data_IF_677742312278
#
_entry.id   IF_677742312278
#
_cell.length_a   1.000
_cell.length_b   1.000
_cell.length_c   1.000
_cell.angle_alpha   90.00
_cell.angle_beta   90.00
_cell.angle_gamma   90.00
#
_symmetry.space_group_name_H-M   'P 1'
#
loop_
_entity.id
_entity.type
_entity.pdbx_description
1 polymer ?
#
# COMPACT_ATOMS: atom_id res chain seq x y z
N UNK A 1 -73.46 -9.13 50.23
CA UNK A 1 -73.20 -8.15 49.36
C UNK A 1 -72.13 -6.78 49.45
N UNK A 2 -72.24 -6.63 50.50
CA UNK A 2 -71.12 -5.17 50.90
C UNK A 2 -69.96 -5.57 50.64
N UNK A 3 -69.51 -6.08 50.91
CA UNK A 3 -67.90 -6.29 50.76
C UNK A 3 -67.14 -6.22 49.48
N UNK A 4 -68.29 -6.54 48.71
CA UNK A 4 -67.26 -6.54 47.49
C UNK A 4 -67.28 -5.41 46.35
N UNK A 5 -68.13 -4.34 47.00
CA UNK A 5 -68.19 -2.77 46.51
C UNK A 5 -67.30 -1.93 46.43
N UNK A 6 -66.43 -2.35 47.85
CA UNK A 6 -65.12 -1.69 48.68
C UNK A 6 -63.78 -2.22 47.64
N UNK A 7 -63.53 -3.29 47.37
CA UNK A 7 -62.32 -3.64 46.45
C UNK A 7 -62.69 -3.56 44.96
N UNK A 8 -63.31 -3.31 44.33
CA UNK A 8 -63.30 -2.77 42.78
C UNK A 8 -62.52 -1.77 42.72
N UNK A 9 -62.76 -0.14 43.44
CA UNK A 9 -61.68 0.90 43.38
C UNK A 9 -60.08 0.30 43.66
N UNK A 10 -60.12 -0.47 44.95
CA UNK A 10 -58.93 -1.25 44.96
C UNK A 10 -58.15 -1.71 43.93
N UNK A 11 -58.46 -2.29 42.93
CA UNK A 11 -58.62 -3.16 42.04
C UNK A 11 -58.32 -2.56 40.58
N UNK A 12 -58.93 -1.41 40.13
CA UNK A 12 -58.42 -0.42 38.91
C UNK A 12 -57.53 0.25 39.40
N UNK A 13 -57.69 0.50 40.33
CA UNK A 13 -56.24 1.02 40.54
C UNK A 13 -54.88 0.36 40.64
N UNK A 14 -54.63 -0.63 41.45
CA UNK A 14 -53.82 -1.81 40.93
C UNK A 14 -53.64 -2.00 39.23
N UNK A 15 -54.26 -1.91 38.46
CA UNK A 15 -54.55 -2.35 37.01
C UNK A 15 -54.15 -1.32 36.71
N UNK A 16 -54.37 0.09 37.11
CA UNK A 16 -53.43 1.31 36.58
C UNK A 16 -52.28 1.60 36.66
N UNK A 17 -51.92 1.19 38.07
CA UNK A 17 -50.69 1.18 38.34
C UNK A 17 -49.72 0.18 37.89
N UNK A 18 -49.82 -0.51 37.23
CA UNK A 18 -49.82 -1.94 36.51
C UNK A 18 -49.18 -1.81 35.24
N UNK A 19 -50.20 -1.04 34.54
CA UNK A 19 -49.93 -0.36 33.39
C UNK A 19 -48.69 0.62 33.22
N UNK A 20 -49.31 1.56 34.26
CA UNK A 20 -47.89 2.86 33.78
C UNK A 20 -46.56 2.11 34.48
N UNK A 21 -46.36 0.82 35.01
CA UNK A 21 -45.05 0.55 35.39
C UNK A 21 -44.90 -0.18 33.88
N UNK A 22 -45.41 -0.76 33.34
CA UNK A 22 -45.05 -1.67 32.01
C UNK A 22 -44.67 -0.75 31.23
N UNK A 23 -45.64 0.71 31.04
CA UNK A 23 -44.98 1.62 30.10
C UNK A 23 -43.58 2.12 30.46
N UNK A 24 -43.39 2.48 31.59
CA UNK A 24 -42.39 3.25 32.41
C UNK A 24 -40.70 2.01 32.10
N UNK A 25 -41.14 0.46 32.20
CA UNK A 25 -40.32 -0.34 31.55
C UNK A 25 -39.96 -0.49 30.73
N UNK A 26 -40.81 -0.01 29.23
CA UNK A 26 -40.85 -0.46 27.79
C UNK A 26 -39.72 0.74 27.60
N UNK A 27 -40.58 2.05 28.38
CA UNK A 27 -39.40 3.11 27.87
C UNK A 27 -38.06 3.05 28.21
N UNK A 28 -37.82 2.73 29.12
CA UNK A 28 -36.36 2.16 30.14
C UNK A 28 -35.97 1.40 29.20
N UNK A 29 -36.23 0.38 28.53
CA UNK A 29 -35.72 -0.29 27.81
C UNK A 29 -35.26 -0.16 26.62
N UNK A 30 -36.45 0.71 25.99
CA UNK A 30 -35.63 1.54 24.80
C UNK A 30 -34.74 2.53 24.82
N UNK A 31 -34.71 3.27 26.03
CA UNK A 31 -33.85 4.00 25.84
C UNK A 31 -32.05 3.68 25.83
N UNK A 32 -32.02 2.40 26.89
CA UNK A 32 -31.13 1.71 27.11
C UNK A 32 -30.51 1.41 25.69
N UNK A 33 -32.08 0.80 24.56
CA UNK A 33 -31.15 0.43 23.68
C UNK A 33 -30.72 1.10 22.99
N UNK A 34 -31.07 2.64 22.92
CA UNK A 34 -30.54 3.60 21.65
C UNK A 34 -29.12 4.06 22.26
N UNK A 35 -29.12 4.04 24.09
CA UNK A 35 -27.63 4.38 24.30
C UNK A 35 -26.70 3.27 23.90
N UNK A 36 -27.19 1.86 24.13
CA UNK A 36 -25.86 0.83 23.82
C UNK A 36 -25.93 0.80 22.20
N UNK A 37 -26.89 0.92 21.09
CA UNK A 37 -26.67 1.69 20.10
C UNK A 37 -25.05 2.56 20.11
N UNK A 38 -25.64 3.79 20.26
CA UNK A 38 -24.98 4.70 20.48
C UNK A 38 -23.29 4.68 20.23
N UNK A 39 -23.21 3.71 21.51
CA UNK A 39 -21.86 3.31 22.12
C UNK A 39 -21.02 2.45 21.49
N UNK A 40 -21.82 1.69 20.93
CA UNK A 40 -21.20 0.89 19.32
C UNK A 40 -20.73 1.14 18.23
N UNK A 41 -21.79 2.48 18.19
CA UNK A 41 -20.77 3.16 17.04
C UNK A 41 -20.17 4.36 17.28
N UNK A 42 -19.83 4.35 18.35
CA UNK A 42 -18.27 5.10 19.01
C UNK A 42 -17.16 4.32 19.12
N UNK A 43 -17.92 3.27 19.54
CA UNK A 43 -16.38 2.44 19.57
C UNK A 43 -15.98 1.80 17.82
N UNK A 44 -16.70 1.56 16.62
CA UNK A 44 -16.74 1.29 15.63
C UNK A 44 -15.87 1.82 15.11
N UNK A 45 -16.07 3.82 15.34
CA UNK A 45 -15.52 4.33 14.79
C UNK A 45 -14.02 4.64 15.47
N UNK A 46 -13.85 4.30 16.78
CA UNK A 46 -12.58 4.90 17.64
C UNK A 46 -11.60 3.45 16.40
N UNK A 47 -12.30 2.68 16.81
CA UNK A 47 -11.59 1.23 15.97
C UNK A 47 -10.91 1.36 14.78
N UNK A 48 -11.43 1.56 13.99
CA UNK A 48 -11.41 2.84 12.48
C UNK A 48 -10.06 3.14 12.69
N UNK A 49 -10.41 4.33 13.35
CA UNK A 49 -9.19 5.58 13.87
C UNK A 49 -8.24 5.14 13.91
N UNK A 50 -8.17 3.81 15.21
CA UNK A 50 -7.02 3.12 15.32
C UNK A 50 -6.34 2.93 14.23
N UNK A 51 -7.29 1.64 13.65
CA UNK A 51 -6.61 0.82 12.54
C UNK A 51 -5.33 1.86 11.39
N UNK A 52 -6.16 2.98 11.14
CA UNK A 52 -5.41 3.88 10.31
C UNK A 52 -4.12 4.49 10.92
N UNK A 53 -4.32 4.91 12.17
CA UNK A 53 -3.03 5.19 12.93
C UNK A 53 -2.41 4.34 12.54
N UNK A 54 -2.42 3.44 12.99
CA UNK A 54 -1.07 1.52 13.20
C UNK A 54 -0.99 1.74 11.48
N UNK A 55 -1.95 1.30 10.78
CA UNK A 55 -1.39 1.73 9.36
C UNK A 55 -0.51 3.09 8.92
N UNK A 56 -0.65 4.53 9.28
CA UNK A 56 0.46 5.26 8.93
C UNK A 56 1.68 5.05 9.48
N UNK A 57 1.48 4.77 10.57
CA UNK A 57 2.95 4.23 11.72
C UNK A 57 3.81 3.25 10.69
N UNK A 58 2.98 2.28 10.39
CA UNK A 58 3.90 0.69 9.40
C UNK A 58 4.31 2.08 8.34
N UNK A 59 3.70 2.37 7.53
CA UNK A 59 4.32 3.48 6.56
C UNK A 59 5.38 4.09 6.61
N UNK A 60 5.17 4.93 8.09
CA UNK A 60 6.23 5.85 8.02
C UNK A 60 7.61 5.00 8.86
N UNK A 61 7.41 4.08 9.62
CA UNK A 61 8.54 2.93 10.18
C UNK A 61 9.38 2.41 8.74
N UNK A 62 8.38 2.03 7.67
CA UNK A 62 8.83 1.33 6.21
C UNK A 62 9.93 3.00 5.92
N UNK A 63 9.61 4.22 5.78
CA UNK A 63 10.07 5.03 5.07
C UNK A 63 11.33 4.91 5.64
N UNK A 64 10.89 5.35 6.78
CA UNK A 64 12.49 5.74 8.00
C UNK A 64 13.54 4.64 7.44
N UNK A 65 13.10 3.41 7.41
CA UNK A 65 14.23 2.47 7.20
C UNK A 65 14.80 2.27 5.83
N UNK A 66 14.24 3.30 4.61
CA UNK A 66 14.84 3.55 3.28
C UNK A 66 15.97 4.48 3.47
N UNK A 67 16.92 4.24 2.85
CA UNK A 67 18.39 5.13 2.21
C UNK A 67 17.66 6.14 1.39
N UNK A 68 16.57 5.69 0.34
CA UNK A 68 16.69 6.96 -0.67
C UNK A 68 15.38 7.41 -0.70
N UNK A 69 14.33 6.77 0.04
CA UNK A 69 12.86 7.69 0.55
C UNK A 69 13.10 8.69 1.47
N UNK A 70 13.62 10.20 1.18
CA UNK A 70 13.16 10.91 2.03
C UNK A 70 12.26 11.79 3.19
N UNK A 71 10.59 11.15 2.27
CA UNK A 71 9.22 11.56 3.15
C UNK A 71 7.93 10.61 3.07
N UNK A 72 7.46 10.26 3.54
CA UNK A 72 6.01 9.60 3.14
C UNK A 72 5.35 10.16 1.93
N UNK A 73 5.27 11.33 1.79
CA UNK A 73 4.52 11.98 0.46
C UNK A 73 5.46 10.95 -1.10
N UNK A 74 6.98 11.06 -0.71
CA UNK A 74 7.53 9.85 -1.96
C UNK A 74 6.65 9.19 -2.28
N UNK A 75 6.36 8.51 -1.42
CA UNK A 75 5.65 6.67 -1.16
C UNK A 75 4.41 7.16 -1.38
N UNK A 76 3.42 8.27 -1.11
CA UNK A 76 2.43 7.95 -1.32
C UNK A 76 2.35 8.81 -2.84
N UNK A 77 2.78 9.26 -3.68
CA UNK A 77 3.08 9.64 -5.04
C UNK A 77 3.42 8.18 -5.71
N UNK A 78 3.91 6.86 -5.12
CA UNK A 78 4.17 5.96 -6.20
C UNK A 78 3.38 5.19 -5.48
N UNK A 79 2.67 5.17 -4.52
CA UNK A 79 1.03 4.71 -4.55
C UNK A 79 0.01 4.85 -5.00
N UNK A 80 -0.06 6.42 -5.30
CA UNK A 80 -1.17 6.91 -6.58
C UNK A 80 -1.01 6.59 -7.75
N UNK A 81 0.61 6.55 -8.27
CA UNK A 81 0.68 5.55 -9.21
C UNK A 81 0.65 4.20 -9.91
N UNK A 82 0.19 3.22 -8.80
CA UNK A 82 -0.22 2.01 -8.47
C UNK A 82 -1.36 1.87 -8.93
N UNK A 83 -2.34 3.00 -8.49
CA UNK A 83 -3.77 2.93 -8.26
C UNK A 83 -4.59 1.80 -7.73
N UNK A 84 -4.00 0.75 -7.10
CA UNK A 84 -4.16 -0.21 -6.57
C UNK A 84 -5.51 -0.22 -5.40
N UNK A 85 -5.72 1.31 -5.12
CA UNK A 85 -5.81 1.37 -3.59
C UNK A 85 -5.35 1.45 -2.43
N UNK A 86 -5.89 1.34 -1.14
CA UNK A 86 -5.00 1.58 0.07
C UNK A 86 -4.25 0.05 0.39
N UNK A 87 -2.46 -0.24 0.40
CA UNK A 87 -1.50 -0.83 0.60
C UNK A 87 -2.24 -1.56 1.99
N UNK A 88 -2.48 -2.79 2.17
CA UNK A 88 -2.41 -3.42 3.40
C UNK A 88 -1.31 -3.74 4.16
N UNK A 89 0.05 -3.89 3.41
CA UNK A 89 0.85 -3.50 4.25
C UNK A 89 2.22 -3.19 3.14
N UNK A 90 3.57 -2.59 3.66
CA UNK A 90 4.46 -2.37 2.46
C UNK A 90 5.89 -2.54 3.29
N UNK A 91 6.66 -4.00 2.73
CA UNK A 91 7.86 -3.54 3.06
C UNK A 91 8.91 -4.21 2.14
N UNK A 92 10.43 -3.49 2.93
CA UNK A 92 10.82 -3.12 2.46
C UNK A 92 12.24 -4.55 2.29
N UNK A 93 12.20 -5.38 1.22
CA UNK A 93 12.68 -6.69 1.08
C UNK A 93 14.25 -6.32 1.35
N UNK A 94 14.65 -5.49 -0.47
CA UNK A 94 15.77 -5.52 -0.55
C UNK A 94 16.76 -4.39 0.07
N UNK A 95 18.05 -3.74 -0.17
CA UNK A 95 18.83 -2.85 0.13
C UNK A 95 19.86 -3.02 -0.34
N UNK A 96 20.71 -2.73 -1.09
CA UNK A 96 22.04 -3.05 -2.10
C UNK A 96 23.22 -2.77 -0.94
N UNK A 97 22.96 -1.63 -0.15
CA UNK A 97 24.10 -1.47 0.66
C UNK A 97 23.92 -2.33 1.98
N UNK A 98 23.05 -3.20 2.78
CA UNK A 98 22.64 -3.86 3.66
C UNK A 98 22.90 -5.34 3.30
N UNK A 99 22.31 -6.08 1.72
CA UNK A 99 22.17 -7.07 0.92
C UNK A 99 23.50 -7.62 0.13
N UNK A 100 23.88 -6.63 -0.16
CA UNK A 100 25.22 -6.74 -1.23
C UNK A 100 24.39 -6.51 -2.72
N UNK A 101 25.62 -6.40 -3.56
CA UNK A 101 24.93 -5.95 -4.94
C UNK A 101 25.62 -7.92 -5.68
N UNK A 102 24.48 -8.85 -5.56
CA UNK A 102 24.77 -9.57 -5.79
C UNK A 102 23.40 -10.40 -6.67
N UNK A 103 23.27 -11.11 -7.50
CA UNK A 103 22.05 -11.81 -8.63
C UNK A 103 21.76 -12.69 -7.32
N UNK A 104 22.23 -13.76 -6.93
CA UNK A 104 22.14 -14.62 -6.15
C UNK A 104 21.23 -14.25 -4.78
N UNK A 105 21.70 -12.82 -4.05
CA UNK A 105 21.31 -12.84 -3.35
C UNK A 105 20.28 -12.12 -3.03
N UNK A 106 19.72 -10.83 -3.87
CA UNK A 106 18.80 -10.44 -4.37
C UNK A 106 17.62 -11.73 -5.12
N UNK A 107 17.74 -12.16 -5.88
CA UNK A 107 16.80 -13.50 -5.88
C UNK A 107 16.53 -14.41 -4.46
N UNK A 108 17.34 -14.75 -3.89
CA UNK A 108 16.81 -15.59 -2.58
C UNK A 108 16.14 -14.59 -1.31
N UNK A 109 16.48 -13.47 -2.30
CA UNK A 109 15.18 -12.74 -1.19
C UNK A 109 13.82 -11.84 -1.59
N UNK A 110 13.72 -11.30 -2.99
CA UNK A 110 13.20 -11.10 -3.77
C UNK A 110 12.13 -11.73 -4.29
N UNK A 111 12.62 -13.05 -4.95
CA UNK A 111 11.91 -14.04 -5.58
C UNK A 111 10.75 -14.21 -4.84
N UNK A 112 9.51 -14.89 -5.97
CA UNK A 112 8.25 -15.25 -4.93
C UNK A 112 7.44 -14.00 -4.56
N UNK A 113 8.05 -12.83 -4.43
CA UNK A 113 7.14 -11.48 -4.15
C UNK A 113 6.72 -10.70 -5.29
N UNK A 114 5.67 -10.51 -5.48
CA UNK A 114 4.69 -10.01 -6.46
C UNK A 114 4.89 -8.73 -6.10
N UNK A 115 4.36 -7.80 -6.98
CA UNK A 115 3.49 -6.25 -6.51
C UNK A 115 5.02 -5.42 -5.89
N UNK A 116 5.97 -5.44 -6.43
CA UNK A 116 7.31 -5.49 -5.88
C UNK A 116 7.84 -3.18 -6.65
N UNK A 117 8.50 -2.79 -5.94
CA UNK A 117 8.39 -1.40 -6.20
C UNK A 117 10.07 -1.40 -6.05
N UNK A 118 10.70 -1.54 -7.31
CA UNK A 118 12.23 -0.62 -7.45
C UNK A 118 12.99 0.35 -7.55
N UNK A 119 13.37 0.75 -6.79
CA UNK A 119 13.70 2.25 -6.24
C UNK A 119 15.39 2.06 -6.91
N UNK A 120 16.31 3.17 -7.65
CA UNK A 120 17.51 3.69 -7.77
C UNK A 120 17.87 4.95 -7.27
N UNK A 121 19.12 5.18 -7.33
CA UNK A 121 19.39 6.64 -6.39
C UNK A 121 20.47 6.67 -6.94
N UNK A 122 21.04 7.69 -7.66
CA UNK A 122 22.16 7.99 -8.55
C UNK A 122 23.36 8.67 -7.17
N UNK A 123 24.56 8.72 -7.48
CA UNK A 123 25.69 9.02 -6.21
C UNK A 123 25.54 10.00 -6.52
N UNK A 124 25.62 11.07 -7.73
CA UNK A 124 25.75 12.45 -7.91
C UNK A 124 25.02 13.49 -7.93
N UNK A 125 24.13 12.66 -8.41
CA UNK A 125 23.04 13.75 -8.52
C UNK A 125 21.45 13.06 -7.59
N UNK A 126 20.86 14.24 -7.51
CA UNK A 126 19.55 13.67 -6.32
C UNK A 126 18.50 13.27 -6.87
N UNK A 127 18.54 12.71 -7.53
CA UNK A 127 17.75 11.39 -8.58
C UNK A 127 17.38 10.17 -8.07
N UNK A 128 15.78 9.96 -8.09
CA UNK A 128 15.67 8.88 -7.94
C UNK A 128 14.78 8.26 -9.17
N UNK A 129 15.13 7.43 -9.37
CA UNK A 129 14.43 6.73 -10.66
C UNK A 129 13.91 5.09 -10.24
N UNK A 130 13.02 4.76 -10.79
CA UNK A 130 12.39 3.61 -10.53
C UNK A 130 11.17 2.94 -11.38
N UNK A 131 11.14 1.61 -10.91
CA UNK A 131 9.74 1.05 -11.49
C UNK A 131 8.65 0.00 -10.80
N UNK A 132 7.51 0.05 -10.99
CA UNK A 132 6.74 -1.33 -10.79
C UNK A 132 6.21 -2.10 -11.41
N UNK A 133 6.26 -3.66 -10.79
CA UNK A 133 5.89 -4.78 -11.45
C UNK A 133 4.77 -5.41 -10.47
N UNK A 134 3.75 -6.11 -11.14
CA UNK A 134 3.20 -6.90 -10.42
C UNK A 134 3.74 -8.64 -10.76
N UNK A 135 4.55 -9.19 -11.21
CA UNK A 135 5.06 -10.14 -11.37
C UNK A 135 6.15 -10.39 -10.59
N UNK A 136 6.20 -11.66 -10.20
CA UNK A 136 7.84 -11.84 -9.47
C UNK A 136 9.37 -11.67 -10.55
N UNK A 137 9.98 -11.81 -9.72
CA UNK A 137 11.38 -11.86 -10.52
C UNK A 137 12.08 -13.06 -10.84
N UNK A 138 11.45 -13.95 -10.23
CA UNK A 138 11.82 -15.29 -10.56
C UNK A 138 11.65 -15.86 -12.36
N UNK A 139 12.62 -16.26 -12.79
CA UNK A 139 12.38 -17.32 -14.02
C UNK A 139 13.63 -16.95 -15.05
N UNK A 140 13.41 -17.07 -16.51
CA UNK A 140 14.67 -16.92 -17.45
C UNK A 140 14.12 -16.14 -18.79
N UNK A 141 13.12 -15.53 -18.61
CA UNK A 141 12.36 -14.75 -20.02
C UNK A 141 11.57 -13.47 -19.89
N UNK A 142 11.26 -12.87 -20.50
CA UNK A 142 10.19 -11.51 -20.39
C UNK A 142 8.75 -11.98 -19.59
N UNK A 143 8.68 -11.01 -18.82
CA UNK A 143 7.28 -11.45 -18.13
C UNK A 143 6.41 -10.44 -18.66
N UNK A 144 4.75 -10.77 -19.01
CA UNK A 144 3.92 -9.90 -19.29
C UNK A 144 3.11 -9.33 -17.61
N UNK A 145 3.13 -8.15 -17.85
CA UNK A 145 2.47 -7.44 -16.92
C UNK A 145 2.05 -5.85 -17.74
N UNK A 146 1.00 -5.53 -17.40
CA UNK A 146 -0.43 -4.94 -18.00
C UNK A 146 -0.30 -3.22 -17.27
N UNK A 147 0.39 -3.41 -15.68
CA UNK A 147 0.11 -2.60 -15.39
C UNK A 147 1.67 -2.24 -14.41
N UNK A 148 2.56 -2.45 -14.85
CA UNK A 148 4.06 -1.99 -14.66
C UNK A 148 4.30 -0.87 -15.13
N UNK A 149 5.16 -0.15 -14.70
CA UNK A 149 5.58 1.28 -15.09
C UNK A 149 6.73 2.09 -14.37
N UNK A 150 7.48 2.87 -15.01
CA UNK A 150 8.65 3.67 -14.53
C UNK A 150 8.38 4.83 -13.83
N UNK A 151 9.46 5.41 -12.93
CA UNK A 151 8.78 6.82 -13.27
C UNK A 151 10.02 7.44 -12.42
N UNK A 152 10.56 8.86 -12.59
CA UNK A 152 10.84 9.64 -12.17
C UNK A 152 10.62 10.32 -11.24
N UNK A 153 11.30 9.90 -9.77
CA UNK A 153 9.93 10.50 -8.51
C UNK A 153 10.60 11.80 -8.50
N UNK A 154 12.28 12.46 -8.86
CA UNK A 154 12.18 14.06 -9.14
C UNK A 154 11.34 14.88 -9.99
N UNK A 155 11.26 14.63 -10.89
CA UNK A 155 10.05 14.84 -12.23
C UNK A 155 8.50 14.75 -11.76
N UNK A 156 8.34 13.95 -10.82
CA UNK A 156 7.13 13.62 -10.46
C UNK A 156 6.67 13.09 -11.71
N UNK A 157 7.18 12.05 -12.94
CA UNK A 157 6.49 11.66 -13.73
C UNK A 157 6.43 10.22 -13.98
N UNK A 158 5.61 10.01 -14.50
CA UNK A 158 5.32 8.01 -14.59
C UNK A 158 5.25 8.42 -16.41
N UNK A 159 5.87 6.78 -16.19
CA UNK A 159 6.16 6.32 -17.84
C UNK A 159 5.03 5.31 -17.67
N UNK A 160 3.99 4.61 -18.54
CA UNK A 160 3.60 3.68 -18.19
C UNK A 160 3.97 2.14 -19.52
N UNK A 161 4.13 0.93 -19.15
CA UNK A 161 3.96 -0.11 -20.11
C UNK A 161 3.49 0.17 -21.55
N UNK A 162 4.09 0.45 -22.45
CA UNK A 162 3.34 -0.12 -24.35
C UNK A 162 3.63 -0.83 -24.84
N UNK A 163 4.63 -2.23 -24.17
CA UNK A 163 4.70 -3.37 -24.64
C UNK A 163 4.83 -3.83 -23.23
N UNK A 164 3.60 -4.71 -22.83
CA UNK A 164 3.67 -5.63 -21.82
C UNK A 164 4.10 -6.53 -21.47
N UNK A 165 3.92 -7.05 -22.85
CA UNK A 165 4.98 -8.68 -23.05
C UNK A 165 6.13 -8.65 -22.83
N UNK A 166 7.00 -7.59 -22.75
CA UNK A 166 8.06 -7.23 -22.35
C UNK A 166 8.33 -6.51 -20.93
N UNK A 167 7.70 -6.49 -20.61
CA UNK A 167 7.47 -5.73 -19.13
C UNK A 167 8.97 -5.78 -18.32
N UNK A 168 8.48 -6.90 -17.60
CA UNK A 168 10.36 -7.20 -16.95
C UNK A 168 11.20 -7.63 -18.00
N UNK A 169 12.19 -8.51 -17.59
CA UNK A 169 13.08 -9.31 -17.66
C UNK A 169 13.59 -10.25 -16.29
N UNK A 170 13.19 -11.30 -16.40
CA UNK A 170 13.74 -11.90 -15.58
C UNK A 170 14.81 -12.76 -15.57
N UNK A 171 16.32 -12.90 -14.99
CA UNK A 171 17.26 -13.79 -14.89
C UNK A 171 17.91 -13.65 -13.52
N UNK A 172 18.15 -15.30 -13.55
CA UNK A 172 19.03 -15.14 -12.08
C UNK A 172 20.56 -14.79 -12.28
N UNK A 173 20.90 -14.20 -13.18
CA UNK A 173 21.88 -13.85 -13.05
C UNK A 173 22.31 -11.83 -13.53
N UNK A 174 20.99 -11.45 -13.13
CA UNK A 174 20.70 -10.10 -13.23
C UNK A 174 20.21 -9.57 -11.93
N UNK A 175 19.86 -8.49 -11.59
CA UNK A 175 18.80 -8.07 -10.30
C UNK A 175 17.62 -7.16 -11.40
N UNK A 176 16.85 -6.21 -10.91
CA UNK A 176 15.76 -6.08 -11.26
C UNK A 176 16.41 -5.56 -13.08
N UNK A 177 15.16 -5.59 -13.79
CA UNK A 177 15.66 -5.26 -15.17
C UNK A 177 13.98 -5.38 -15.60
N UNK A 178 13.76 -3.89 -15.94
CA UNK A 178 12.52 -3.43 -16.99
C UNK A 178 12.50 -3.40 -18.03
N UNK A 179 11.92 -3.79 -19.07
CA UNK A 179 11.65 -3.98 -20.28
C UNK A 179 12.51 -4.59 -21.03
N UNK A 180 13.34 -4.10 -22.35
CA UNK A 180 14.56 -4.51 -22.72
C UNK A 180 15.42 -3.60 -22.48
N UNK A 181 16.15 -3.67 -21.60
CA UNK A 181 16.85 -2.49 -20.79
C UNK A 181 16.48 -1.03 -20.90
N UNK A 182 15.30 -1.09 -20.46
CA UNK A 182 14.55 0.51 -20.37
C UNK A 182 15.17 1.10 -19.07
N UNK A 183 15.53 0.05 -17.81
CA UNK A 183 16.08 0.49 -17.04
C UNK A 183 16.43 -1.19 -16.11
N UNK A 184 17.71 -1.15 -16.23
CA UNK A 184 18.52 -2.00 -15.62
C UNK A 184 19.66 -1.76 -14.62
N UNK A 185 20.10 -2.72 -14.20
CA UNK A 185 21.54 -1.96 -13.18
C UNK A 185 22.52 -3.33 -14.27
N UNK A 186 23.80 -3.10 -14.06
CA UNK A 186 25.10 -3.56 -14.18
C UNK A 186 25.77 -3.16 -12.94
N UNK A 187 26.38 -3.92 -12.20
CA UNK A 187 27.61 -3.71 -11.26
C UNK A 187 27.27 -2.67 -10.74
N UNK A 188 27.88 -1.48 -10.87
CA UNK A 188 27.81 -0.10 -9.86
C UNK A 188 27.10 0.81 -10.73
N UNK A 189 26.41 0.84 -12.42
CA UNK A 189 25.86 1.37 -12.59
C UNK A 189 23.91 1.06 -13.12
N UNK A 190 23.62 2.11 -13.41
CA UNK A 190 22.22 2.34 -13.77
C UNK A 190 22.30 2.52 -15.46
N UNK A 191 22.08 1.68 -15.93
CA UNK A 191 21.50 1.61 -17.29
C UNK A 191 20.44 2.07 -17.61
N UNK A 192 20.51 2.56 -19.04
CA UNK A 192 18.97 2.58 -19.46
C UNK A 192 19.00 3.03 -21.07
N UNK A 193 17.93 2.05 -21.88
CA UNK A 193 17.85 2.10 -23.30
C UNK A 193 16.49 2.38 -23.53
N UNK A 194 15.30 3.29 -22.56
CA UNK A 194 14.29 3.79 -21.99
C UNK A 194 14.35 4.65 -23.78
N UNK A 195 13.31 5.01 -24.53
CA UNK A 195 12.16 4.19 -24.39
C UNK A 195 11.96 2.95 -25.19
N UNK A 196 12.06 1.63 -24.40
CA UNK A 196 11.83 0.47 -25.56
C UNK A 196 10.81 -0.38 -25.22
N UNK A 197 10.33 -0.95 -23.99
CA UNK A 197 9.07 -1.16 -23.57
C UNK A 197 8.44 -0.42 -23.18
N UNK A 198 8.71 0.79 -22.64
CA UNK A 198 7.56 2.15 -21.82
C UNK A 198 7.50 3.40 -22.76
N UNK A 199 6.52 3.91 -22.71
CA UNK A 199 6.27 5.11 -22.94
C UNK A 199 7.25 6.22 -22.43
N UNK A 200 7.26 7.13 -24.03
CA UNK A 200 8.48 7.81 -23.41
C UNK A 200 9.08 8.86 -24.84
N UNK A 201 9.47 10.10 -24.87
CA UNK A 201 9.55 10.49 -25.65
C UNK A 201 10.53 10.81 -26.37
N UNK A 202 12.12 10.81 -25.83
CA UNK A 202 13.58 10.82 -25.75
C UNK A 202 14.23 9.75 -25.11
N UNK A 203 15.14 9.50 -25.74
CA UNK A 203 16.30 7.81 -24.96
C UNK A 203 16.49 8.89 -23.61
N UNK A 204 16.82 9.75 -22.71
CA UNK A 204 17.48 10.52 -21.72
C UNK A 204 16.35 11.00 -20.99
N UNK A 205 15.06 10.60 -21.37
CA UNK A 205 13.52 11.63 -20.51
C UNK A 205 13.71 10.97 -18.96
N UNK A 206 14.02 9.26 -18.84
CA UNK A 206 13.49 8.57 -18.25
C UNK A 206 15.08 9.26 -16.63
N UNK A 207 16.05 9.41 -17.46
CA UNK A 207 17.13 10.22 -16.85
C UNK A 207 18.08 11.64 -16.67
N UNK A 208 16.70 12.09 -17.45
CA UNK A 208 17.31 13.42 -17.33
C UNK A 208 18.37 14.21 -17.85
N UNK A 209 18.36 13.33 -19.25
CA UNK A 209 19.66 13.62 -20.23
C UNK A 209 20.79 13.05 -20.16
N UNK A 210 21.01 12.16 -19.18
CA UNK A 210 22.39 10.97 -18.22
C UNK A 210 21.80 9.95 -19.41
N UNK A 211 23.05 9.57 -20.05
CA UNK A 211 22.94 8.09 -20.76
C UNK A 211 23.92 6.65 -19.76
N UNK A 212 24.23 7.25 -18.67
CA UNK A 212 24.66 6.60 -17.60
C UNK A 212 24.62 7.03 -16.19
N UNK A 213 24.13 6.54 -15.56
CA UNK A 213 24.05 6.92 -13.73
C UNK A 213 24.80 5.90 -12.61
N UNK A 214 25.52 6.74 -11.70
CA UNK A 214 26.13 5.61 -10.54
C UNK A 214 25.22 5.19 -9.72
N UNK A 215 25.04 4.18 -9.79
CA UNK A 215 24.34 3.88 -8.54
C UNK A 215 24.96 3.70 -7.26
N UNK A 216 23.91 5.19 -6.34
CA UNK A 216 24.24 4.86 -5.05
C UNK A 216 23.20 3.59 -4.02
N UNK A 217 22.02 3.25 -4.29
CA UNK A 217 21.39 2.74 -3.33
C UNK A 217 20.56 1.87 -4.86
N UNK A 218 20.12 0.88 -4.46
CA UNK A 218 18.81 0.51 -4.58
C UNK A 218 18.21 -0.31 -3.73
N UNK A 219 16.73 -0.43 -3.72
CA UNK A 219 15.79 -0.40 -2.90
C UNK A 219 14.65 -1.25 -3.43
N UNK A 220 14.16 -2.55 -2.66
CA UNK A 220 13.09 -2.99 -3.32
C UNK A 220 11.71 -3.17 -2.11
N UNK A 221 10.88 -2.65 -2.40
CA UNK A 221 9.49 -3.15 -1.64
C UNK A 221 8.78 -4.25 -2.25
N UNK A 222 7.98 -4.72 -1.34
CA UNK A 222 6.79 -5.41 -1.73
C UNK A 222 5.26 -4.30 -1.09
N UNK A 223 4.35 -4.76 -2.07
CA UNK A 223 3.32 -4.00 -1.48
C UNK A 223 2.25 -5.19 -1.66
N UNK A 224 1.61 -4.95 -0.20
CA UNK A 224 0.36 -5.82 -0.62
C UNK A 224 -1.39 -4.52 -0.57
N UNK A 225 -1.88 -5.51 -0.89
CA UNK A 225 -3.42 -5.13 -1.54
C UNK A 225 -4.02 -5.78 -0.92
N UNK A 226 -5.69 -5.13 -0.36
CA UNK A 226 -6.90 -6.07 0.04
C UNK A 226 -6.89 -6.60 -1.65
N UNK A 227 -7.15 -8.45 -1.42
CA UNK A 227 -7.81 -9.43 -2.31
C UNK A 227 -8.93 -9.36 -2.16
#
# INVERSE_FOLDING_TARGET
MKQYENELPSIDKALLLEKENEAYIEKTVTDLKEENISKQIILNQLQSSFNEIEHLVKIAETVKRSNILKSIDELNLILQWINKGEPTSIALLYQSSRDEYKADTFHQIVDGHPNTITLFSDHYLDMVIGGFTTQTWDGKDFKTDNDAFLFNLYKQKVYRVKNPKRAIFASPSYLAEFGGNDLCFSKTKIFSQFPVSYEGESKTELTEGHELLSLKEMEVFEVKFKS
#
